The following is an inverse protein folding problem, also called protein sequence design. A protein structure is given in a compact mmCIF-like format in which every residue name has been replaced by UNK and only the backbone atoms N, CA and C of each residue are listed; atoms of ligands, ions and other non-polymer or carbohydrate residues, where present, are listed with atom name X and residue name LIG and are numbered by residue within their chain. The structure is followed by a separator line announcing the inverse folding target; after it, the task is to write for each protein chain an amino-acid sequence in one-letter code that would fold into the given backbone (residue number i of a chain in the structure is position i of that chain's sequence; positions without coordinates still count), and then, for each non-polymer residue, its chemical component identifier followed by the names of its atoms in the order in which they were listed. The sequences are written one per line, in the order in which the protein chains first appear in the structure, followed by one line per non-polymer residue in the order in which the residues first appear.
data_IF_432968335540
#
_entry.id   IF_432968335540
#
_cell.length_a   1.000
_cell.length_b   1.000
_cell.length_c   1.000
_cell.angle_alpha   90.00
_cell.angle_beta   90.00
_cell.angle_gamma   90.00
#
_symmetry.space_group_name_H-M   'P 1'
#
loop_
_entity.id
_entity.type
_entity.pdbx_description
1 polymer ?
#
# COMPACT_ATOMS: atom_id res chain seq x y z
N UNK A 1 8.24 22.79 1.63
CA UNK A 1 8.88 22.39 3.44
C UNK A 1 8.73 21.22 3.65
N UNK A 2 9.44 19.95 3.77
CA UNK A 2 8.87 18.46 4.06
C UNK A 2 8.89 18.38 5.89
N UNK A 3 7.84 18.45 6.15
CA UNK A 3 7.69 18.14 7.46
C UNK A 3 8.47 17.13 7.70
N UNK A 4 9.91 16.96 8.51
CA UNK A 4 10.49 15.60 8.87
C UNK A 4 9.73 15.32 10.08
N UNK A 5 9.36 13.79 10.01
CA UNK A 5 8.72 13.28 11.13
C UNK A 5 9.60 11.90 11.71
N UNK A 6 9.70 12.16 12.57
CA UNK A 6 10.55 11.27 13.95
C UNK A 6 9.01 9.66 13.87
N UNK A 7 9.22 8.75 13.37
CA UNK A 7 8.82 7.52 13.67
C UNK A 7 9.53 6.75 14.42
N UNK A 8 8.66 5.94 15.14
CA UNK A 8 8.35 5.03 16.53
C UNK A 8 9.73 3.90 16.00
N UNK A 9 10.89 4.10 15.19
CA UNK A 9 12.14 2.92 15.26
C UNK A 9 12.94 3.98 15.05
N UNK A 10 13.09 5.39 15.70
CA UNK A 10 13.94 6.60 15.85
C UNK A 10 15.00 6.77 14.32
N UNK A 11 13.62 6.96 13.64
CA UNK A 11 14.49 6.87 12.15
C UNK A 11 13.15 8.52 11.67
N UNK A 12 14.16 9.58 11.62
CA UNK A 12 13.47 10.64 10.70
C UNK A 12 13.46 10.61 9.12
N UNK A 13 11.95 10.40 9.29
CA UNK A 13 11.63 10.27 7.85
C UNK A 13 10.58 11.12 6.82
N UNK A 14 11.29 11.94 5.70
CA UNK A 14 10.32 13.25 4.76
C UNK A 14 9.08 12.00 4.64
N UNK A 15 7.64 12.48 5.09
CA UNK A 15 6.48 12.17 4.27
C UNK A 15 6.33 12.04 2.85
N UNK A 16 7.05 13.22 2.08
CA UNK A 16 7.21 13.11 1.09
C UNK A 16 7.88 12.37 0.05
N UNK A 17 9.21 11.91 0.53
CA UNK A 17 9.85 10.44 0.28
C UNK A 17 9.29 9.53 0.35
N UNK A 18 8.42 9.32 1.54
CA UNK A 18 7.71 7.89 2.17
C UNK A 18 6.82 7.80 1.05
N UNK A 19 6.20 8.67 0.53
CA UNK A 19 4.51 8.96 -0.20
C UNK A 19 5.28 8.51 -1.75
N UNK A 20 6.45 9.02 -2.55
CA UNK A 20 6.77 8.67 -3.43
C UNK A 20 6.94 7.31 -3.49
N UNK A 21 7.34 6.39 -2.92
CA UNK A 21 8.03 5.16 -2.55
C UNK A 21 9.61 4.69 -3.07
N UNK A 22 9.80 4.14 -2.66
CA UNK A 22 10.91 3.44 -3.13
C UNK A 22 10.75 2.26 -3.67
N UNK A 23 10.89 2.34 -5.47
CA UNK A 23 10.80 1.09 -5.80
C UNK A 23 12.45 0.28 -5.65
N UNK A 24 12.28 -0.45 -4.99
CA UNK A 24 14.06 -0.96 -4.16
C UNK A 24 13.99 -2.13 -5.27
N UNK A 25 15.38 -2.67 -5.58
CA UNK A 25 15.85 -3.39 -6.51
C UNK A 25 16.00 -4.60 -5.46
N UNK A 26 15.49 -4.53 -4.18
CA UNK A 26 15.67 -5.17 -3.17
C UNK A 26 14.72 -6.83 -3.49
N UNK A 27 15.91 -8.09 -4.11
CA UNK A 27 15.36 -9.38 -4.53
C UNK A 27 15.27 -9.73 -2.57
N UNK A 28 13.58 -9.77 -2.63
CA UNK A 28 12.80 -10.57 -1.45
C UNK A 28 13.39 -11.94 -0.89
N UNK A 29 14.35 -12.08 0.19
CA UNK A 29 15.26 -13.59 0.59
C UNK A 29 14.05 -13.93 1.66
N UNK A 30 13.45 -15.05 1.65
CA UNK A 30 12.77 -15.73 3.09
C UNK A 30 11.57 -16.16 2.36
N UNK A 31 11.08 -16.27 3.92
CA UNK A 31 9.48 -16.74 3.98
C UNK A 31 8.52 -15.22 4.07
N UNK A 32 7.83 -14.72 2.80
CA UNK A 32 6.81 -13.91 3.07
C UNK A 32 5.10 -14.49 3.37
N UNK A 33 4.45 -13.67 3.77
CA UNK A 33 3.25 -13.38 3.66
C UNK A 33 3.12 -12.46 2.58
N UNK A 34 2.22 -13.29 1.73
CA UNK A 34 1.54 -12.17 0.38
C UNK A 34 -0.24 -12.49 0.21
N UNK A 35 -0.34 -11.25 -0.27
CA UNK A 35 -1.90 -11.44 -0.81
C UNK A 35 -1.39 -10.62 -1.68
N UNK A 36 -2.28 -10.58 -2.90
CA UNK A 36 -2.69 -10.30 -4.02
C UNK A 36 -3.92 -9.59 -4.50
N UNK A 37 -4.42 -8.58 -5.21
CA UNK A 37 -5.34 -7.86 -5.36
C UNK A 37 -5.50 -6.95 -6.65
N UNK A 38 -6.20 -8.26 -7.43
CA UNK A 38 -6.55 -7.87 -8.70
C UNK A 38 -7.33 -6.86 -8.97
N UNK A 39 -7.08 -5.39 -9.73
CA UNK A 39 -7.88 -4.32 -9.97
C UNK A 39 -8.63 -4.83 -11.26
N UNK A 40 -8.29 -5.36 -12.03
CA UNK A 40 -8.93 -5.24 -13.51
C UNK A 40 -8.32 -6.71 -14.07
N UNK A 41 -8.83 -6.89 -15.34
CA UNK A 41 -8.14 -8.03 -16.51
C UNK A 41 -6.87 -8.44 -16.36
N UNK A 42 -6.07 -7.02 -16.85
CA UNK A 42 -4.82 -7.29 -16.76
C UNK A 42 -3.72 -6.68 -15.80
N UNK A 43 -4.51 -6.32 -14.65
CA UNK A 43 -3.51 -5.81 -13.54
C UNK A 43 -3.77 -6.40 -12.26
N UNK A 44 -2.73 -7.06 -11.61
CA UNK A 44 -2.52 -7.95 -10.52
C UNK A 44 -1.89 -7.08 -9.56
N UNK A 45 -2.34 -6.63 -8.79
CA UNK A 45 -1.01 -6.08 -8.05
C UNK A 45 -0.60 -6.99 -6.45
N UNK A 46 0.80 -7.73 -6.13
CA UNK A 46 0.96 -8.30 -5.55
C UNK A 46 2.14 -7.54 -4.20
N UNK A 47 1.34 -8.10 -3.00
CA UNK A 47 1.81 -7.32 -1.91
C UNK A 47 2.65 -8.39 -0.89
N UNK A 48 3.97 -8.13 -0.20
CA UNK A 48 4.73 -8.79 0.32
C UNK A 48 4.95 -8.24 2.14
N UNK A 49 4.53 -9.12 3.02
CA UNK A 49 5.07 -8.16 4.36
C UNK A 49 5.88 -9.29 4.94
N UNK A 50 6.86 -9.04 5.99
CA UNK A 50 7.54 -9.67 6.86
C UNK A 50 6.55 -10.79 8.28
N UNK A 51 5.44 -9.98 8.07
CA UNK A 51 5.05 -10.50 9.37
C UNK A 51 3.48 -10.70 8.56
N UNK A 52 2.37 -11.70 9.40
CA UNK A 52 0.97 -11.97 8.79
C UNK A 52 -0.28 -10.72 9.45
N UNK A 53 -0.02 -10.28 11.22
CA UNK A 53 -0.55 -9.43 11.38
C UNK A 53 -0.61 -7.83 10.14
N UNK A 54 0.75 -7.87 9.59
CA UNK A 54 0.74 -6.67 9.05
C UNK A 54 -0.11 -6.64 8.06
N UNK A 55 0.43 -7.93 6.69
CA UNK A 55 -0.21 -8.43 5.50
C UNK A 55 -1.78 -8.77 5.96
N UNK A 56 -2.55 -9.01 7.10
CA UNK A 56 -3.75 -8.75 7.39
C UNK A 56 -4.15 -7.27 7.38
N UNK A 57 -3.97 -6.85 8.41
CA UNK A 57 -3.70 -5.39 8.28
C UNK A 57 -4.04 -4.25 7.13
N UNK A 58 -3.01 -4.48 6.08
CA UNK A 58 -2.92 -3.60 5.10
C UNK A 58 -3.89 -4.24 4.19
N UNK A 59 -4.20 -5.38 4.04
CA UNK A 59 -4.78 -5.86 2.62
C UNK A 59 -6.87 -5.46 3.49
N UNK A 60 -7.22 -5.52 4.53
CA UNK A 60 -8.22 -4.91 5.08
C UNK A 60 -7.90 -3.02 4.48
N UNK A 61 -7.28 -2.61 4.47
CA UNK A 61 -6.78 -1.14 4.49
C UNK A 61 -7.10 -0.92 2.99
N UNK A 62 -5.92 -1.98 1.87
CA UNK A 62 -6.45 -1.19 0.92
C UNK A 62 -7.50 -2.08 -0.31
N UNK A 63 -8.64 -2.95 0.44
CA UNK A 63 -9.67 -3.01 -0.01
C UNK A 63 -10.68 -2.05 0.31
N UNK A 64 -10.37 -1.25 1.56
CA UNK A 64 -11.28 -0.29 2.10
C UNK A 64 -11.43 0.89 1.23
N UNK A 65 -9.70 0.89 0.96
CA UNK A 65 -9.49 2.23 -0.26
C UNK A 65 -10.56 2.07 -1.40
N UNK A 66 -9.73 0.88 -2.26
CA UNK A 66 -10.47 -0.01 -3.19
C UNK A 66 -12.16 0.71 -3.72
N UNK A 67 -12.61 -0.15 -2.56
CA UNK A 67 -14.53 -0.06 -2.69
C UNK A 67 -14.56 1.95 -2.16
N UNK A 68 -13.64 2.61 -1.61
CA UNK A 68 -14.48 4.09 -1.65
C UNK A 68 -13.97 4.53 -3.29
N UNK A 69 -13.03 4.50 -3.57
CA UNK A 69 -12.62 4.22 -5.23
C UNK A 69 -13.56 4.25 -5.86
N UNK A 70 -13.70 2.89 -6.09
CA UNK A 70 -14.94 2.64 -7.11
C UNK A 70 -16.81 3.07 -6.61
N UNK A 71 -16.95 3.72 -5.16
CA UNK A 71 -17.98 4.20 -5.13
C UNK A 71 -17.93 5.58 -5.62
N UNK A 72 -17.27 5.84 -5.76
CA UNK A 72 -16.50 8.15 -6.12
C UNK A 72 -17.04 7.74 -7.47
N UNK A 73 -16.15 6.83 -8.20
CA UNK A 73 -16.13 6.79 -9.97
C UNK A 73 -17.83 6.58 -10.20
N UNK A 74 -18.28 5.30 -9.36
CA UNK A 74 -19.49 5.14 -9.61
C UNK A 74 -20.43 6.56 -9.73
N UNK A 75 -19.99 7.14 -8.48
CA UNK A 75 -20.83 8.06 -7.83
C UNK A 75 -20.95 9.27 -9.00
N UNK A 76 -19.69 9.32 -9.54
CA UNK A 76 -18.86 10.66 -10.71
C UNK A 76 -19.94 10.24 -11.93
N UNK A 77 -20.35 9.13 -12.39
CA UNK A 77 -20.95 9.03 -13.63
C UNK A 77 -22.15 9.19 -13.94
N UNK A 78 -22.89 9.12 -12.53
CA UNK A 78 -24.35 9.09 -12.68
C UNK A 78 -24.74 11.14 -12.72
N UNK A 79 -23.83 12.18 -12.39
CA UNK A 79 -24.14 13.39 -12.67
C UNK A 79 -24.08 14.08 -13.94
#
# INVERSE_FOLDING_TARGET
MADIIETSFGTLISPERMANGSASNIQKSGAFYNFSIKINNDEIREYSFTTFEKAEYMRRVMIGHLKAKIKKERDSLKG
#
